data_IF_066351884275
#
_entry.id   IF_066351884275
#
_cell.length_a   1.000
_cell.length_b   1.000
_cell.length_c   1.000
_cell.angle_alpha   90.00
_cell.angle_beta   90.00
_cell.angle_gamma   90.00
#
_symmetry.space_group_name_H-M   'P 1'
#
loop_
_entity.id
_entity.type
_entity.pdbx_description
1 polymer ?
#
# COMPACT_ATOMS: atom_id res chain seq x y z
N UNK A 1 25.55 21.71 -13.55
CA UNK A 1 23.85 22.33 -13.30
C UNK A 1 23.10 21.17 -13.30
N UNK A 2 22.37 21.22 -12.25
CA UNK A 2 21.17 20.19 -11.95
C UNK A 2 19.92 21.32 -13.08
N UNK A 3 19.53 19.84 -13.58
CA UNK A 3 18.59 20.68 -15.04
C UNK A 3 17.18 20.51 -13.61
N UNK A 4 16.94 21.93 -13.81
CA UNK A 4 15.72 22.59 -12.79
C UNK A 4 14.29 22.12 -12.97
N UNK A 5 14.66 21.01 -13.85
CA UNK A 5 13.28 20.47 -14.21
C UNK A 5 12.78 19.78 -14.10
N UNK A 6 13.83 18.66 -13.85
CA UNK A 6 13.67 17.46 -12.97
C UNK A 6 14.14 16.87 -11.82
N UNK A 7 14.03 16.55 -10.46
CA UNK A 7 14.75 15.96 -9.37
C UNK A 7 14.59 14.37 -9.49
N UNK A 8 16.24 13.78 -9.32
CA UNK A 8 16.10 12.55 -8.65
C UNK A 8 15.64 12.42 -7.43
N UNK A 9 14.74 10.92 -7.54
CA UNK A 9 14.04 10.77 -6.18
C UNK A 9 13.90 9.27 -6.61
N UNK A 10 14.10 8.77 -4.58
CA UNK A 10 13.73 7.08 -4.33
C UNK A 10 12.39 6.43 -4.62
N UNK A 11 11.47 7.65 -4.03
CA UNK A 11 10.20 7.30 -4.30
C UNK A 11 9.33 8.39 -4.14
N UNK A 12 8.06 8.72 -5.12
CA UNK A 12 7.45 9.15 -5.92
C UNK A 12 6.01 9.30 -5.11
N UNK A 13 4.99 10.09 -4.93
CA UNK A 13 3.52 9.64 -5.22
C UNK A 13 3.01 8.90 -6.71
N UNK A 14 2.06 7.76 -5.98
CA UNK A 14 1.79 7.12 -7.05
C UNK A 14 0.63 7.52 -7.95
N UNK A 15 0.31 8.83 -7.56
CA UNK A 15 -1.33 9.38 -8.47
C UNK A 15 -1.43 9.79 -9.74
N UNK A 16 0.19 9.67 -10.46
CA UNK A 16 0.40 9.81 -11.82
C UNK A 16 1.97 9.56 -12.04
N UNK A 17 2.33 8.78 -12.82
CA UNK A 17 3.05 7.99 -13.21
C UNK A 17 3.84 7.56 -14.78
N UNK A 18 4.54 7.83 -15.06
CA UNK A 18 4.87 7.57 -16.23
C UNK A 18 5.97 6.54 -16.18
N UNK A 19 5.75 5.27 -17.25
CA UNK A 19 7.07 4.78 -17.49
C UNK A 19 7.27 4.62 -18.61
N UNK A 20 8.90 4.75 -18.83
CA UNK A 20 9.85 3.96 -19.83
C UNK A 20 9.32 2.30 -20.30
N UNK A 21 8.62 2.66 -21.11
CA UNK A 21 8.10 0.70 -21.86
C UNK A 21 8.97 -0.10 -21.73
N UNK A 22 10.38 0.36 -22.42
CA UNK A 22 11.36 -0.60 -22.62
C UNK A 22 12.00 -1.10 -21.22
N UNK A 23 12.26 0.04 -20.55
CA UNK A 23 12.87 -0.52 -19.28
C UNK A 23 11.78 -0.88 -18.42
N UNK A 24 10.59 -0.65 -17.73
CA UNK A 24 9.65 -1.05 -17.16
C UNK A 24 9.79 -2.73 -17.40
N UNK A 25 9.51 -2.96 -18.78
CA UNK A 25 9.14 -4.47 -19.34
C UNK A 25 10.06 -5.37 -18.66
N UNK A 26 11.67 -4.76 -18.97
CA UNK A 26 12.52 -5.44 -18.49
C UNK A 26 12.40 -5.95 -16.80
N UNK A 27 11.76 -5.30 -16.00
CA UNK A 27 11.94 -5.65 -14.25
C UNK A 27 10.16 -5.64 -14.26
N UNK A 28 9.46 -6.17 -15.06
CA UNK A 28 8.04 -6.26 -15.27
C UNK A 28 7.01 -5.02 -15.01
N UNK A 29 5.91 -5.03 -14.84
CA UNK A 29 4.93 -3.98 -14.52
C UNK A 29 4.30 -4.45 -13.13
N UNK A 30 3.16 -3.79 -12.85
CA UNK A 30 2.57 -4.15 -11.07
C UNK A 30 2.71 -5.31 -11.01
N UNK A 31 2.97 -5.56 -10.03
CA UNK A 31 2.30 -6.99 -9.07
C UNK A 31 1.05 -7.18 -8.60
N UNK A 32 0.47 -8.14 -9.16
CA UNK A 32 -1.30 -8.38 -8.90
C UNK A 32 -1.73 -8.77 -7.93
N UNK A 33 -0.37 -9.02 -7.23
CA UNK A 33 -0.75 -9.62 -5.57
C UNK A 33 -0.98 -8.32 -4.62
N UNK A 34 -0.57 -7.22 -4.75
CA UNK A 34 -1.30 -5.80 -4.63
C UNK A 34 -2.20 -5.48 -5.44
N UNK A 35 -3.78 -5.42 -4.36
CA UNK A 35 -4.86 -4.56 -4.26
C UNK A 35 -5.21 -3.41 -4.52
N UNK A 36 -4.34 -2.90 -3.55
CA UNK A 36 -4.15 -1.56 -2.99
C UNK A 36 -3.04 -1.78 -2.02
N UNK A 37 -2.09 -0.22 -1.92
CA UNK A 37 -1.31 0.27 -1.54
C UNK A 37 0.33 -1.03 -1.89
N UNK A 38 1.54 0.07 -1.69
CA UNK A 38 2.66 -0.24 -1.59
C UNK A 38 2.86 -0.99 -3.42
N UNK A 39 1.98 -0.88 -4.36
CA UNK A 39 1.97 -1.54 -5.64
C UNK A 39 3.22 -0.41 -6.54
N UNK A 40 2.91 0.52 -6.37
CA UNK A 40 4.05 1.60 -6.83
C UNK A 40 5.16 1.62 -6.15
N UNK A 41 5.52 1.42 -4.33
CA UNK A 41 6.50 1.12 -3.97
C UNK A 41 7.51 -0.19 -4.47
N UNK A 42 6.81 -1.26 -5.14
CA UNK A 42 7.60 -2.27 -5.23
C UNK A 42 7.80 -1.83 -6.78
N UNK A 43 7.16 -1.39 -7.67
CA UNK A 43 7.88 -0.83 -8.81
C UNK A 43 9.02 0.00 -8.29
N UNK A 44 9.11 1.07 -7.49
CA UNK A 44 10.14 1.61 -7.28
C UNK A 44 11.41 0.80 -7.01
N UNK A 45 11.27 0.23 -5.86
CA UNK A 45 12.49 -0.96 -5.31
C UNK A 45 13.02 -1.85 -6.17
N UNK A 46 11.40 -2.22 -7.34
CA UNK A 46 12.47 -3.34 -8.67
C UNK A 46 13.06 -2.28 -9.64
N UNK A 47 12.80 -1.29 -9.43
CA UNK A 47 13.63 -0.07 -10.50
C UNK A 47 14.91 0.05 -9.88
N UNK A 48 15.09 0.20 -8.58
CA UNK A 48 16.19 1.00 -7.81
C UNK A 48 17.26 -0.71 -7.42
N UNK A 49 16.98 -1.34 -7.59
CA UNK A 49 17.38 -3.17 -7.81
C UNK A 49 18.01 -3.18 -9.23
N UNK A 50 17.31 -2.85 -9.91
CA UNK A 50 18.09 -2.74 -11.28
C UNK A 50 18.98 -1.22 -11.72
N UNK A 51 18.76 -0.66 -11.31
CA UNK A 51 19.57 0.65 -11.41
C UNK A 51 19.01 1.50 -12.46
N UNK A 52 17.20 1.52 -12.38
CA UNK A 52 16.94 2.63 -12.96
C UNK A 52 16.89 3.77 -12.18
N UNK A 53 16.58 4.84 -12.67
CA UNK A 53 16.30 5.81 -12.05
C UNK A 53 15.01 6.19 -12.30
N UNK A 54 14.63 7.01 -11.05
CA UNK A 54 13.15 7.80 -10.65
C UNK A 54 13.27 8.84 -11.17
N UNK A 55 12.02 9.70 -11.14
CA UNK A 55 12.75 11.13 -11.51
C UNK A 55 11.02 11.95 -11.37
N UNK A 56 11.22 13.08 -10.65
CA UNK A 56 9.91 13.83 -10.34
C UNK A 56 10.19 15.32 -11.50
N UNK A 57 9.11 15.15 -12.23
CA UNK A 57 8.91 16.34 -13.19
C UNK A 57 8.02 17.32 -12.70
N UNK A 58 9.19 18.09 -11.36
CA UNK A 58 8.53 19.56 -11.44
C UNK A 58 7.76 20.32 -12.07
N UNK A 59 7.53 20.54 -13.43
CA UNK A 59 6.83 21.37 -14.36
C UNK A 59 5.24 20.67 -14.51
N UNK A 60 4.99 19.33 -14.30
CA UNK A 60 4.14 18.40 -14.36
C UNK A 60 2.99 18.85 -13.42
N UNK A 61 2.14 19.41 -13.78
CA UNK A 61 1.30 19.38 -12.36
C UNK A 61 -0.14 19.04 -12.16
N UNK A 62 -0.46 18.21 -11.49
CA UNK A 62 -1.85 17.75 -11.20
C UNK A 62 -2.85 17.79 -10.59
N UNK A 63 -3.96 18.18 -10.98
CA UNK A 63 -4.84 18.40 -9.33
C UNK A 63 -5.54 16.91 -9.20
N UNK A 64 -4.73 16.19 -8.16
CA UNK A 64 -5.73 14.90 -7.56
C UNK A 64 -6.91 15.66 -6.57
N UNK A 65 -8.45 14.78 -6.43
CA UNK A 65 -9.54 15.20 -5.97
C UNK A 65 -9.27 14.27 -4.72
N UNK A 66 -8.50 13.55 -5.28
CA UNK A 66 -8.38 12.46 -3.58
C UNK A 66 -10.26 11.88 -3.13
N UNK A 67 -10.16 10.39 -3.36
CA UNK A 67 -11.69 10.30 -2.93
C UNK A 67 -13.13 10.79 -3.22
N UNK A 68 -13.16 11.53 -4.14
CA UNK A 68 -14.20 11.71 -4.91
C UNK A 68 -14.30 10.42 -5.85
N UNK A 69 -14.31 9.62 -6.15
CA UNK A 69 -13.97 8.40 -7.07
C UNK A 69 -15.56 7.44 -6.37
N UNK A 70 -15.83 7.87 -5.08
CA UNK A 70 -17.02 6.21 -4.71
C UNK A 70 -18.05 7.35 -3.95
N UNK A 71 -19.08 6.57 -4.25
CA UNK A 71 -20.55 7.31 -3.05
C UNK A 71 -20.32 6.99 -2.08
N UNK A 72 -20.69 7.90 -1.16
CA UNK A 72 -20.45 8.93 0.27
C UNK A 72 -21.28 7.10 1.40
N UNK A 73 -22.55 6.71 0.64
CA UNK A 73 -22.50 5.47 1.33
C UNK A 73 -22.10 4.41 1.58
N UNK A 74 -20.89 4.05 0.50
CA UNK A 74 -19.73 2.80 0.67
C UNK A 74 -18.38 3.15 1.49
N UNK A 75 -18.47 5.23 2.49
CA UNK A 75 -17.16 5.32 2.68
C UNK A 75 -16.89 4.18 4.39
N UNK A 76 -17.58 3.77 4.68
CA UNK A 76 -17.29 2.58 5.35
C UNK A 76 -16.71 1.68 5.21
N UNK A 77 -17.25 0.40 4.20
CA UNK A 77 -16.43 -0.34 3.54
C UNK A 77 -15.54 -0.26 3.36
N UNK A 78 -15.21 0.78 2.31
CA UNK A 78 -13.88 1.49 1.80
C UNK A 78 -12.82 1.64 2.66
N UNK A 79 -13.40 2.12 3.59
CA UNK A 79 -12.13 2.67 4.86
C UNK A 79 -11.72 1.26 5.55
N UNK A 80 -12.73 0.52 5.69
CA UNK A 80 -12.33 -1.05 6.27
C UNK A 80 -11.44 -1.79 5.38
N UNK A 81 -12.12 -1.78 4.28
CA UNK A 81 -11.09 -2.71 3.07
C UNK A 81 -9.67 -2.12 2.93
N UNK A 82 -9.36 -0.91 2.69
CA UNK A 82 -8.13 -0.17 2.76
C UNK A 82 -7.14 -0.36 4.04
N UNK A 83 -8.05 -0.22 5.02
CA UNK A 83 -6.97 -1.19 6.22
C UNK A 83 -6.85 -1.90 6.14
N UNK A 84 -7.24 -3.23 5.88
CA UNK A 84 -7.07 -4.64 5.45
C UNK A 84 -5.97 -4.46 4.44
N UNK A 85 -6.00 -3.94 3.38
CA UNK A 85 -4.98 -4.04 2.43
C UNK A 85 -3.91 -3.76 2.78
N UNK A 86 -3.73 -2.53 3.57
CA UNK A 86 -2.65 -1.25 3.58
C UNK A 86 -1.84 -2.48 4.63
N UNK A 87 -2.68 -3.10 5.28
CA UNK A 87 -1.91 -3.87 6.75
C UNK A 87 -1.17 -5.37 5.95
N UNK A 88 -2.09 -5.79 4.82
CA UNK A 88 -1.26 -6.91 4.03
C UNK A 88 -0.59 -6.83 3.32
N UNK A 89 -0.46 -5.87 2.54
CA UNK A 89 0.05 -5.24 1.88
C UNK A 89 1.52 -4.65 2.10
N UNK A 90 1.66 -4.07 3.07
CA UNK A 90 2.73 -3.95 4.02
C UNK A 90 3.40 -4.96 4.42
N UNK A 91 2.80 -6.55 5.15
CA UNK A 91 3.91 -7.53 5.36
C UNK A 91 4.89 -7.77 4.44
N UNK A 92 3.85 -8.38 2.97
CA UNK A 92 4.04 -8.45 1.41
C UNK A 92 4.93 -8.06 1.29
N UNK A 93 5.11 -6.54 1.38
CA UNK A 93 6.20 -6.05 0.79
C UNK A 93 7.35 -5.89 1.17
N UNK A 94 7.59 -6.09 2.45
CA UNK A 94 8.45 -6.31 3.43
C UNK A 94 9.44 -7.43 3.21
N UNK A 95 8.66 -8.70 3.43
CA UNK A 95 8.50 -9.92 2.56
C UNK A 95 9.04 -10.15 1.53
N UNK A 96 8.85 -9.67 0.31
CA UNK A 96 9.43 -9.52 -1.13
C UNK A 96 10.58 -8.72 -0.91
N UNK A 97 10.43 -7.44 -0.48
CA UNK A 97 11.91 -6.81 -0.60
C UNK A 97 13.25 -7.06 -0.06
N UNK A 98 13.04 -7.61 1.15
CA UNK A 98 13.94 -7.81 2.16
C UNK A 98 13.92 -9.36 2.89
N UNK A 99 13.54 -9.45 3.74
CA UNK A 99 13.24 -10.93 4.09
C UNK A 99 12.36 -10.83 5.13
N UNK A 100 11.61 -12.10 5.37
CA UNK A 100 10.60 -12.80 6.10
C UNK A 100 10.45 -11.96 7.81
N UNK A 101 12.12 -11.64 8.44
CA UNK A 101 12.33 -11.18 9.76
C UNK A 101 12.07 -9.54 9.75
N UNK A 102 12.48 -9.20 8.65
CA UNK A 102 12.00 -7.88 8.52
C UNK A 102 10.76 -7.12 8.62
N UNK A 103 9.91 -8.63 7.76
CA UNK A 103 8.43 -7.94 7.90
C UNK A 103 7.98 -8.43 8.73
N UNK A 104 8.24 -9.32 9.81
CA UNK A 104 7.77 -9.43 10.98
C UNK A 104 8.29 -8.03 11.91
N UNK A 105 9.29 -7.71 12.06
CA UNK A 105 9.62 -6.34 12.59
C UNK A 105 8.81 -5.81 12.47
N UNK A 106 8.78 -5.09 11.25
CA UNK A 106 8.11 -3.87 10.41
C UNK A 106 6.51 -4.00 10.86
N UNK A 107 5.66 -5.35 11.35
CA UNK A 107 4.32 -5.49 11.47
C UNK A 107 3.71 -6.09 12.63
N UNK A 108 5.19 -6.36 13.28
CA UNK A 108 4.02 -7.39 14.72
C UNK A 108 3.69 -6.17 15.98
N UNK A 109 4.43 -4.80 15.60
CA UNK A 109 3.74 -4.00 16.93
C UNK A 109 2.45 -3.22 16.35
N UNK A 110 2.22 -3.50 15.10
CA UNK A 110 1.24 -2.77 14.41
C UNK A 110 0.01 -4.43 14.54
N UNK A 111 0.31 -5.33 14.60
CA UNK A 111 -0.54 -6.46 15.00
C UNK A 111 -0.78 -6.53 16.24
N UNK A 112 -0.09 -6.61 17.55
CA UNK A 112 -0.38 -6.25 18.95
C UNK A 112 -0.93 -4.96 19.81
N UNK A 113 -0.77 -3.93 18.88
CA UNK A 113 -1.49 -2.63 19.23
C UNK A 113 -2.70 -2.75 18.47
N UNK A 114 -3.07 -3.47 17.16
CA UNK A 114 -4.38 -4.02 16.97
C UNK A 114 -4.84 -4.70 17.78
N UNK A 115 -4.38 -5.89 18.16
CA UNK A 115 -5.43 -6.31 19.43
C UNK A 115 -5.58 -5.98 20.34
N UNK A 116 -5.05 -4.95 21.14
CA UNK A 116 -5.17 -4.21 22.13
C UNK A 116 -6.37 -3.42 21.91
N UNK A 117 -6.04 -2.76 20.69
CA UNK A 117 -7.24 -1.51 20.43
C UNK A 117 -8.57 -2.35 19.90
N UNK A 118 -8.15 -3.38 19.24
CA UNK A 118 -9.54 -4.09 19.30
C UNK A 118 -10.59 -4.58 20.39
N UNK A 119 -9.80 -5.29 21.37
CA UNK A 119 -10.17 -5.35 22.65
C UNK A 119 -10.76 -4.69 23.48
N UNK A 120 -10.00 -3.09 23.19
CA UNK A 120 -10.76 -1.80 24.35
C UNK A 120 -11.91 -1.19 23.36
N UNK A 121 -12.05 -1.36 21.94
CA UNK A 121 -12.79 -0.90 21.29
C UNK A 121 -14.02 -1.70 21.34
N UNK A 122 -14.09 -2.80 22.22
CA UNK A 122 -15.29 -3.65 21.18
C UNK A 122 -16.49 -3.66 22.16
N UNK A 123 -16.48 -2.66 23.03
CA UNK A 123 -18.17 -2.24 23.55
C UNK A 123 -18.16 -0.70 23.62
N UNK A 124 -17.11 -0.01 23.01
CA UNK A 124 -16.70 1.35 23.27
C UNK A 124 -17.16 2.17 21.81
N UNK A 125 -16.85 1.62 20.80
CA UNK A 125 -17.13 2.23 19.64
C UNK A 125 -16.98 1.41 18.54
N UNK A 126 -18.12 1.04 17.71
CA UNK A 126 -18.19 -0.02 17.09
C UNK A 126 -17.27 0.55 15.42
N UNK A 127 -17.06 1.45 14.83
CA UNK A 127 -16.30 1.83 14.02
C UNK A 127 -14.81 1.79 14.14
N UNK A 128 -14.51 1.79 15.16
CA UNK A 128 -12.81 1.80 15.77
C UNK A 128 -12.74 0.51 15.63
N UNK A 129 -13.58 -0.37 16.33
CA UNK A 129 -13.47 -1.88 16.62
C UNK A 129 -13.53 -2.77 15.12
N UNK A 130 -14.24 -2.00 14.47
CA UNK A 130 -14.86 -2.60 12.88
C UNK A 130 -13.01 -2.57 12.22
N UNK A 131 -12.46 -1.26 12.34
CA UNK A 131 -11.60 -0.63 11.87
C UNK A 131 -10.03 -1.45 11.97
N UNK A 132 -10.28 -1.80 13.47
CA UNK A 132 -8.78 -2.79 13.84
C UNK A 132 -8.62 -4.20 13.35
N UNK A 133 -10.05 -4.66 13.88
CA UNK A 133 -10.64 -5.66 13.39
C UNK A 133 -9.94 -5.94 11.72
N UNK A 134 -9.97 -5.52 10.77
CA UNK A 134 -9.70 -5.05 9.83
C UNK A 134 -8.18 -5.31 9.48
N UNK A 135 -7.74 -4.43 10.06
CA UNK A 135 -6.25 -4.36 10.48
C UNK A 135 -5.41 -5.20 10.86
N UNK A 136 -5.40 -6.58 11.84
CA UNK A 136 -5.34 -7.52 12.15
C UNK A 136 -5.75 -8.44 11.68
N UNK A 137 -6.97 -8.39 10.83
CA UNK A 137 -7.29 -9.81 10.02
C UNK A 137 -6.34 -9.48 8.39
N UNK A 138 -6.21 -8.56 7.81
CA UNK A 138 -5.31 -8.02 7.16
C UNK A 138 -3.64 -8.51 6.91
N UNK A 139 -2.93 -8.23 8.42
CA UNK A 139 -1.65 -8.90 8.55
C UNK A 139 -1.94 -10.53 8.85
N UNK A 140 -2.78 -11.03 10.00
CA UNK A 140 -3.30 -12.44 9.77
C UNK A 140 -3.14 -13.28 8.30
N UNK A 141 -4.06 -12.75 7.59
CA UNK A 141 -3.87 -13.06 6.15
C UNK A 141 -2.64 -13.28 5.54
N UNK A 142 -1.71 -12.12 5.37
CA UNK A 142 -0.13 -12.40 5.11
C UNK A 142 0.78 -13.23 5.72
N UNK A 143 0.34 -13.07 7.08
CA UNK A 143 1.26 -13.75 8.02
C UNK A 143 1.25 -15.26 7.51
N UNK A 144 -0.40 -15.79 7.21
CA UNK A 144 -0.66 -17.28 6.62
C UNK A 144 -0.07 -17.33 5.11
N UNK A 145 0.47 -16.42 4.46
CA UNK A 145 0.59 -16.27 3.42
C UNK A 145 -0.49 -16.33 2.06
N UNK A 146 -1.62 -15.93 2.57
CA UNK A 146 -3.26 -16.17 2.15
C UNK A 146 -2.74 -15.04 0.75
N UNK A 147 -3.67 -14.77 -0.44
CA UNK A 147 -3.56 -13.77 -1.00
C UNK A 147 -4.51 -12.72 -0.84
N UNK A 148 -4.48 -11.40 -1.27
CA UNK A 148 -4.93 -10.64 -1.11
C UNK A 148 -6.24 -10.07 -1.71
N UNK A 149 -7.44 -11.28 -1.40
CA UNK A 149 -8.37 -11.49 -1.60
C UNK A 149 -9.64 -10.67 -1.22
N UNK A 150 -10.04 -9.79 -0.34
CA UNK A 150 -10.48 -8.99 0.33
C UNK A 150 -11.08 -8.03 -0.56
N UNK A 151 -12.66 -7.65 -0.96
CA UNK A 151 -12.85 -6.99 -1.82
C UNK A 151 -14.02 -6.11 -1.31
N UNK A 152 -14.61 -4.61 -1.59
CA UNK A 152 -15.66 -4.06 -1.33
C UNK A 152 -16.57 -4.80 -1.60
N UNK A 153 -17.93 -4.87 -0.74
CA UNK A 153 -18.97 -4.87 -1.23
C UNK A 153 -19.79 -3.85 -1.88
N UNK A 154 -19.63 -3.95 -2.71
CA UNK A 154 -20.49 -2.76 -3.79
C UNK A 154 -21.44 -3.59 -4.31
N UNK A 155 -22.81 -3.63 -3.95
CA UNK A 155 -23.82 -4.04 -4.37
C UNK A 155 -25.14 -2.73 -4.41
#
# INVERSE_FOLDING_TARGET
MENKEHKQMRFVPGCAIFFNMEKILQIGLFDENFFLFFEENDIYMRCLKNNHKIYLIQAAKMIHTGEMSVDKKYDLDIELIRNWHYMWSKFYFYKKHFNIYTAYRETLGHFFSGLVKLLFFLFLNKKNYLKYKFRVLGLLNSYLGKKSWKRPNIS
#
